data_IF_676589973624
#
_entry.id   IF_676589973624
#
_cell.length_a   1.000
_cell.length_b   1.000
_cell.length_c   1.000
_cell.angle_alpha   90.00
_cell.angle_beta   90.00
_cell.angle_gamma   90.00
#
_symmetry.space_group_name_H-M   'P 1'
#
loop_
_entity.id
_entity.type
_entity.pdbx_description
1 polymer ?
#
# COMPACT_ATOMS: atom_id res chain seq x y z
N UNK A 1 31.37 -13.43 9.25
CA UNK A 1 30.06 -12.94 9.59
C UNK A 1 29.92 -11.22 9.44
N UNK A 2 29.45 -11.39 7.92
CA UNK A 2 29.04 -10.02 7.02
C UNK A 2 27.74 -9.32 7.94
N UNK A 3 28.24 -8.09 8.61
CA UNK A 3 27.57 -6.71 9.45
C UNK A 3 26.57 -6.67 7.75
N UNK A 4 25.59 -7.18 8.28
CA UNK A 4 24.25 -6.53 7.43
C UNK A 4 24.14 -5.43 7.47
N UNK A 5 24.28 -4.39 6.26
CA UNK A 5 24.33 -3.08 5.86
C UNK A 5 23.48 -2.54 7.14
N UNK A 6 23.32 -1.11 7.30
CA UNK A 6 22.58 -0.50 8.24
C UNK A 6 21.30 0.47 7.56
N UNK A 7 20.54 0.17 7.56
CA UNK A 7 19.27 0.26 7.23
C UNK A 7 19.49 2.22 7.04
N UNK A 8 20.78 3.27 7.27
CA UNK A 8 20.89 4.27 7.70
C UNK A 8 21.64 4.96 6.09
N UNK A 9 22.00 3.83 5.00
CA UNK A 9 22.51 3.92 4.00
C UNK A 9 21.65 3.78 2.52
N UNK A 10 20.07 3.51 2.91
CA UNK A 10 19.53 3.64 1.68
C UNK A 10 18.95 5.65 2.16
N UNK A 11 20.00 6.67 1.49
CA UNK A 11 19.52 7.61 1.11
C UNK A 11 18.09 7.00 0.18
N UNK A 12 17.08 7.13 0.41
CA UNK A 12 15.69 7.13 -0.22
C UNK A 12 15.62 8.84 -0.94
N UNK A 13 16.22 8.78 -2.09
CA UNK A 13 15.94 10.12 -3.08
C UNK A 13 14.76 10.86 -2.20
N UNK A 14 15.18 12.07 -2.82
CA UNK A 14 14.25 13.03 -2.11
C UNK A 14 12.60 13.18 -3.03
N UNK A 15 12.82 12.08 -4.27
CA UNK A 15 11.97 12.27 -5.13
C UNK A 15 10.45 10.71 -4.83
N UNK A 16 10.36 10.52 -3.62
CA UNK A 16 9.84 8.95 -3.18
C UNK A 16 8.33 9.59 -2.29
N UNK A 17 7.12 9.20 -2.51
CA UNK A 17 5.78 9.58 -1.51
C UNK A 17 5.44 8.55 -1.12
N UNK A 18 5.20 8.55 -0.16
CA UNK A 18 4.68 7.19 0.95
C UNK A 18 3.06 7.79 1.20
N UNK A 19 2.18 6.71 0.44
CA UNK A 19 0.56 6.86 0.31
C UNK A 19 0.28 5.89 1.17
N UNK A 20 -0.45 6.56 2.57
CA UNK A 20 -0.72 5.38 3.34
C UNK A 20 -2.37 5.50 3.77
N UNK A 21 -3.50 4.64 3.24
CA UNK A 21 -5.01 5.23 3.49
C UNK A 21 -5.01 5.47 5.13
N UNK A 22 -4.40 4.58 5.79
CA UNK A 22 -4.38 4.60 7.46
C UNK A 22 -4.37 6.26 8.10
N UNK A 23 -3.72 6.85 6.95
CA UNK A 23 -3.04 8.30 7.74
C UNK A 23 -4.67 9.33 7.10
N UNK A 24 -5.35 9.17 6.06
CA UNK A 24 -6.33 9.78 5.51
C UNK A 24 -7.34 9.55 6.71
N UNK A 25 -7.55 8.05 6.61
CA UNK A 25 -8.77 7.57 7.74
C UNK A 25 -8.89 8.54 9.57
N UNK A 26 -7.28 8.80 9.75
CA UNK A 26 -6.97 9.54 11.10
C UNK A 26 -7.41 10.47 11.02
N UNK A 27 -6.85 11.32 9.41
CA UNK A 27 -6.99 12.88 9.40
C UNK A 27 -9.00 13.23 9.51
N UNK A 28 -9.71 12.19 8.81
CA UNK A 28 -10.98 12.64 8.65
C UNK A 28 -12.06 11.91 9.88
N UNK A 29 -11.05 10.91 10.35
CA UNK A 29 -11.81 10.86 11.91
C UNK A 29 -11.57 12.05 12.72
N UNK A 30 -10.23 12.59 13.04
CA UNK A 30 -9.95 14.14 13.39
C UNK A 30 -10.67 15.42 13.26
N UNK A 31 -11.23 15.50 12.18
CA UNK A 31 -11.35 16.76 11.57
C UNK A 31 -12.78 16.64 10.79
N UNK A 32 -13.22 15.49 10.55
CA UNK A 32 -14.22 15.46 9.19
C UNK A 32 -15.21 14.37 9.94
N UNK A 33 -15.22 14.38 11.08
CA UNK A 33 -15.62 12.80 11.74
C UNK A 33 -17.73 12.94 11.52
N UNK A 34 -18.25 13.74 10.91
CA UNK A 34 -19.23 13.89 10.98
C UNK A 34 -19.70 13.41 8.88
N UNK A 35 -18.90 13.55 8.59
CA UNK A 35 -18.95 13.31 6.71
C UNK A 35 -18.74 11.74 7.02
N UNK A 36 -18.71 11.08 7.98
CA UNK A 36 -18.10 9.29 7.62
C UNK A 36 -19.40 8.78 7.52
N UNK A 37 -19.77 8.08 6.84
CA UNK A 37 -20.99 7.15 6.53
C UNK A 37 -20.81 5.97 7.56
N UNK A 38 -22.14 5.98 8.30
CA UNK A 38 -22.78 5.30 9.35
C UNK A 38 -21.87 3.51 9.70
N UNK A 39 -22.48 3.52 8.60
CA UNK A 39 -22.84 1.96 7.82
C UNK A 39 -21.84 2.09 6.11
N UNK A 40 -21.27 1.00 5.55
CA UNK A 40 -20.88 0.65 4.48
C UNK A 40 -19.32 1.41 4.09
N UNK A 41 -19.07 1.43 3.29
CA UNK A 41 -17.74 2.01 3.12
C UNK A 41 -17.02 3.26 2.24
N UNK A 42 -16.14 3.82 3.09
CA UNK A 42 -15.57 4.60 3.56
C UNK A 42 -15.39 5.74 2.41
N UNK A 43 -16.00 6.06 1.73
CA UNK A 43 -16.15 6.57 0.40
C UNK A 43 -14.94 7.74 0.78
N UNK A 44 -15.59 8.31 1.65
CA UNK A 44 -14.78 9.84 1.76
C UNK A 44 -12.97 9.41 1.93
N UNK A 45 -12.67 8.40 2.18
CA UNK A 45 -11.36 8.15 2.37
C UNK A 45 -10.81 7.76 1.24
N UNK A 46 -11.31 7.00 0.85
CA UNK A 46 -10.93 6.33 -0.85
C UNK A 46 -10.96 7.77 -2.12
N UNK A 47 -11.75 8.77 -1.83
CA UNK A 47 -12.02 10.05 -3.10
C UNK A 47 -10.45 10.56 -1.97
N UNK A 48 -10.36 10.50 -1.04
CA UNK A 48 -9.09 11.54 -0.93
C UNK A 48 -7.79 10.87 -1.31
N UNK A 49 -7.55 9.46 -0.88
CA UNK A 49 -6.97 8.98 -1.58
C UNK A 49 -6.09 8.54 -3.08
N UNK A 50 -7.87 8.16 -3.61
CA UNK A 50 -7.69 8.24 -4.88
C UNK A 50 -6.49 9.50 -5.80
N UNK A 51 -7.57 10.93 -4.94
CA UNK A 51 -7.21 12.47 -5.71
C UNK A 51 -5.86 12.36 -5.45
N UNK A 52 -5.09 11.87 -3.96
CA UNK A 52 -3.64 12.32 -3.60
C UNK A 52 -3.09 10.91 -4.91
N UNK A 53 -3.12 10.10 -5.05
CA UNK A 53 -2.55 8.99 -5.66
C UNK A 53 -2.82 9.68 -7.68
N UNK A 54 -3.58 9.96 -7.79
CA UNK A 54 -3.63 11.01 -8.95
C UNK A 54 -3.00 12.17 -9.20
N UNK A 55 -2.61 12.92 -8.21
CA UNK A 55 -1.93 13.83 -8.50
C UNK A 55 -0.39 13.55 -8.36
N UNK A 56 -0.19 12.46 -7.79
CA UNK A 56 1.01 11.89 -7.29
C UNK A 56 1.61 11.26 -8.80
N UNK A 57 0.77 10.31 -9.55
CA UNK A 57 1.01 9.73 -10.56
C UNK A 57 1.61 10.75 -11.47
N UNK A 58 0.53 11.62 -12.17
CA UNK A 58 0.49 12.69 -12.93
C UNK A 58 1.10 14.16 -12.99
N UNK A 59 1.23 14.51 -11.71
CA UNK A 59 1.67 15.76 -12.04
C UNK A 59 2.92 16.17 -11.03
N UNK A 60 3.22 14.64 -10.93
CA UNK A 60 5.19 14.68 -10.35
C UNK A 60 5.64 13.37 -10.89
N UNK A 61 7.07 13.72 -10.69
CA UNK A 61 8.54 12.42 -11.07
C UNK A 61 8.57 12.01 -9.89
N UNK A 62 7.41 11.77 -8.68
CA UNK A 62 8.24 10.61 -7.85
C UNK A 62 7.96 9.09 -8.11
N UNK A 63 8.72 8.58 -7.24
CA UNK A 63 7.92 6.94 -6.95
C UNK A 63 7.29 7.11 -5.84
N UNK A 64 6.15 6.16 -5.82
CA UNK A 64 5.07 6.03 -5.11
C UNK A 64 4.75 4.79 -4.72
N UNK A 65 4.97 5.36 -3.21
CA UNK A 65 4.81 3.96 -2.36
C UNK A 65 3.56 3.76 -1.89
N UNK A 66 3.03 2.67 -2.14
CA UNK A 66 1.37 2.73 -1.52
C UNK A 66 1.29 1.60 -0.69
N UNK A 67 1.18 2.19 1.27
CA UNK A 67 1.22 1.28 2.02
C UNK A 67 0.03 1.25 2.46
N UNK A 68 -1.04 -0.31 1.82
CA UNK A 68 -2.20 -0.77 2.47
C UNK A 68 -2.40 -2.03 2.71
N UNK A 69 -3.13 -3.03 3.02
CA UNK A 69 -2.97 -4.28 3.10
C UNK A 69 -3.58 -4.50 1.64
N UNK A 70 -4.06 -4.47 0.87
CA UNK A 70 -4.07 -4.24 -0.50
C UNK A 70 -4.13 -6.51 -0.18
N UNK A 71 -5.35 -7.26 0.41
CA UNK A 71 -5.53 -8.27 0.47
C UNK A 71 -6.10 -8.29 -0.61
N UNK A 72 -7.29 -7.88 -1.30
CA UNK A 72 -8.17 -8.01 -2.14
C UNK A 72 -7.54 -8.52 -3.99
N UNK A 73 -7.59 -9.48 -4.33
CA UNK A 73 -7.01 -9.79 -5.35
C UNK A 73 -7.52 -8.77 -7.02
N UNK A 74 -8.47 -8.75 -7.06
CA UNK A 74 -9.19 -7.78 -8.16
C UNK A 74 -8.76 -6.45 -7.93
N UNK A 75 -8.61 -5.81 -6.40
CA UNK A 75 -8.33 -4.63 -5.81
C UNK A 75 -6.41 -4.45 -6.00
N UNK A 76 -6.28 -5.28 -5.90
CA UNK A 76 -4.71 -5.22 -6.59
C UNK A 76 -4.28 -4.91 -8.03
N UNK A 77 -5.26 -5.49 -8.59
CA UNK A 77 -4.97 -6.16 -10.12
C UNK A 77 -5.29 -4.44 -10.95
N UNK A 78 -6.29 -4.07 -10.33
CA UNK A 78 -7.03 -2.58 -10.47
C UNK A 78 -5.83 -1.51 -10.57
N UNK A 79 -5.14 -1.56 -9.13
CA UNK A 79 -4.24 -0.62 -8.80
C UNK A 79 -3.13 -0.99 -9.71
N UNK A 80 -2.42 -2.61 -9.87
CA UNK A 80 -1.18 -2.47 -10.74
C UNK A 80 -1.56 -1.75 -12.50
N UNK A 81 -2.91 -2.22 -12.93
CA UNK A 81 -3.16 -1.60 -14.21
C UNK A 81 -2.95 -0.62 -14.28
N UNK A 82 -3.68 0.65 -13.60
CA UNK A 82 -3.68 1.68 -13.65
C UNK A 82 -1.98 1.95 -13.53
N UNK A 83 -1.37 2.24 -12.44
CA UNK A 83 -0.10 2.59 -12.69
C UNK A 83 0.55 2.04 -13.97
N UNK A 84 0.65 0.79 -14.61
CA UNK A 84 1.23 0.56 -15.80
C UNK A 84 0.74 1.27 -17.23
N UNK A 85 -0.84 1.61 -16.74
CA UNK A 85 -1.28 2.48 -17.99
C UNK A 85 -0.78 4.18 -18.20
N UNK A 86 0.02 4.64 -16.66
CA UNK A 86 0.64 5.70 -16.49
C UNK A 86 2.15 5.50 -16.51
N UNK A 87 2.40 4.43 -16.66
CA UNK A 87 3.79 4.31 -17.55
C UNK A 87 5.17 3.98 -16.14
N UNK A 88 4.47 3.38 -15.47
CA UNK A 88 4.95 2.97 -13.71
C UNK A 88 5.76 1.99 -14.19
N UNK A 89 6.68 1.83 -13.27
CA UNK A 89 7.16 -0.20 -13.20
C UNK A 89 6.35 -0.08 -11.99
N UNK A 90 5.73 -1.51 -11.65
CA UNK A 90 5.19 -1.77 -10.14
C UNK A 90 5.79 -3.03 -10.14
N UNK A 91 6.68 -2.81 -8.46
CA UNK A 91 6.61 -4.02 -7.51
C UNK A 91 5.69 -3.98 -6.04
N UNK A 92 5.30 -5.64 -6.03
CA UNK A 92 4.82 -6.10 -5.14
C UNK A 92 6.10 -5.95 -4.10
N UNK A 93 5.56 -5.66 -2.71
CA UNK A 93 6.14 -6.56 -1.56
C UNK A 93 5.04 -7.16 -0.51
N UNK A 94 5.58 -8.15 -0.35
CA UNK A 94 4.66 -9.25 0.58
C UNK A 94 5.65 -9.63 1.22
N UNK A 95 4.83 -9.79 3.01
CA UNK A 95 5.49 -9.69 3.65
C UNK A 95 4.58 -11.00 4.55
N UNK A 96 5.36 -12.49 4.11
CA UNK A 96 4.85 -13.49 4.80
C UNK A 96 5.42 -13.60 6.33
N UNK A 97 4.78 -13.61 7.09
CA UNK A 97 5.01 -13.46 8.74
C UNK A 97 3.99 -14.69 9.19
N UNK A 98 4.42 -15.04 10.16
CA UNK A 98 3.80 -16.24 10.90
C UNK A 98 2.48 -14.98 11.34
N UNK A 99 1.03 -15.98 11.85
CA UNK A 99 0.13 -15.33 12.23
C UNK A 99 0.56 -15.14 14.14
N UNK A 100 1.40 -16.01 14.56
CA UNK A 100 1.67 -15.68 15.69
C UNK A 100 2.55 -14.66 16.05
N UNK A 101 3.22 -14.20 15.43
CA UNK A 101 4.28 -12.88 15.25
C UNK A 101 3.20 -11.73 14.97
N UNK A 102 2.88 -12.23 14.16
CA UNK A 102 1.51 -10.56 14.07
C UNK A 102 1.08 -10.72 15.24
N UNK A 103 0.84 -11.34 15.88
CA UNK A 103 -0.68 -11.27 17.24
C UNK A 103 0.38 -10.63 18.61
N UNK A 104 1.17 -11.10 18.76
CA UNK A 104 2.35 -10.45 19.56
C UNK A 104 2.98 -9.28 19.24
N UNK A 105 3.27 -8.86 17.81
CA UNK A 105 3.50 -7.18 17.30
C UNK A 105 2.02 -6.38 17.32
N UNK A 106 0.89 -7.23 16.90
CA UNK A 106 -0.47 -5.90 17.72
C UNK A 106 -0.63 -5.83 18.80
N UNK A 107 -0.43 -6.73 19.95
CA UNK A 107 -0.22 -6.55 21.59
C UNK A 107 0.19 -5.98 21.97
N UNK A 108 2.08 -5.59 21.64
CA UNK A 108 2.62 -4.75 22.02
C UNK A 108 2.68 -3.51 21.26
N UNK A 109 2.13 -3.18 20.54
CA UNK A 109 2.08 -2.00 19.79
C UNK A 109 1.10 -0.82 20.32
N UNK A 110 2.10 0.19 20.39
CA UNK A 110 1.39 1.51 20.45
C UNK A 110 0.75 2.48 19.61
N UNK A 111 0.20 2.34 18.44
CA UNK A 111 0.23 2.31 16.98
C UNK A 111 -1.70 2.99 17.64
N UNK A 112 -2.18 4.45 17.11
CA UNK A 112 -3.03 4.87 17.48
C UNK A 112 -4.39 4.09 16.94
N UNK A 113 -5.39 4.24 17.62
CA UNK A 113 -6.87 3.65 17.28
C UNK A 113 -7.70 4.63 16.52
N UNK A 114 -7.23 5.37 16.38
CA UNK A 114 -8.01 6.75 15.88
C UNK A 114 -8.37 6.42 14.19
N UNK A 115 -7.58 5.44 13.40
CA UNK A 115 -8.26 5.12 12.30
C UNK A 115 -9.08 4.46 12.17
N UNK A 116 -9.36 4.01 13.00
CA UNK A 116 -10.87 2.82 13.42
C UNK A 116 -12.01 3.61 13.18
N UNK A 117 -12.87 2.81 12.49
CA UNK A 117 -14.29 3.38 11.82
C UNK A 117 -15.34 2.17 12.37
N UNK A 118 -14.94 1.15 12.44
CA UNK A 118 -15.68 -0.29 13.44
C UNK A 118 -14.85 -0.92 13.71
N UNK A 119 -13.58 -1.41 14.27
CA UNK A 119 -13.09 -2.01 14.84
C UNK A 119 -12.28 -1.33 16.26
N UNK A 120 -12.69 -2.11 17.38
CA UNK A 120 -11.87 -1.92 18.71
C UNK A 120 -10.69 -2.47 19.08
N UNK A 121 -10.08 -2.72 17.93
CA UNK A 121 -8.28 -2.80 18.06
C UNK A 121 -7.78 -3.65 16.95
N UNK A 122 -6.14 -3.36 17.18
CA UNK A 122 -5.85 -3.94 15.39
C UNK A 122 -6.12 -5.74 15.83
N UNK A 123 -5.98 -6.48 16.89
CA UNK A 123 -6.06 -7.54 16.94
C UNK A 123 -7.33 -7.96 16.21
N UNK A 124 -9.02 -7.38 16.76
CA UNK A 124 -9.54 -7.07 15.59
C UNK A 124 -9.34 -7.05 13.96
N UNK A 125 -8.95 -6.21 13.59
CA UNK A 125 -8.41 -5.85 12.27
C UNK A 125 -7.63 -7.16 11.76
N UNK A 126 -6.73 -8.27 12.55
CA UNK A 126 -6.06 -9.31 12.05
C UNK A 126 -6.74 -10.17 11.92
N UNK A 127 -7.40 -10.26 12.83
CA UNK A 127 -8.84 -11.76 12.89
C UNK A 127 -9.56 -11.66 11.98
N UNK A 128 -10.40 -10.67 11.62
CA UNK A 128 -10.73 -10.32 9.89
C UNK A 128 -10.31 -10.47 9.19
N UNK A 129 -8.73 -9.89 8.75
CA UNK A 129 -8.08 -10.14 7.92
C UNK A 129 -7.78 -11.67 7.61
N UNK A 130 -7.45 -12.55 8.11
CA UNK A 130 -7.09 -13.67 8.47
C UNK A 130 -8.52 -14.67 8.00
N UNK A 131 -9.82 -14.36 8.47
CA UNK A 131 -10.98 -14.85 7.90
C UNK A 131 -11.57 -14.70 6.50
N UNK A 132 -11.21 -13.60 5.58
CA UNK A 132 -11.62 -12.98 4.68
C UNK A 132 -11.30 -14.01 2.87
N UNK A 133 -10.54 -15.05 3.70
CA UNK A 133 -10.30 -16.01 2.54
C UNK A 133 -9.17 -15.51 1.31
N UNK A 134 -8.77 -14.41 0.79
CA UNK A 134 -8.27 -13.71 0.14
C UNK A 134 -6.80 -14.41 0.07
N UNK A 135 -6.45 -14.35 -1.57
CA UNK A 135 -5.46 -14.99 -1.65
C UNK A 135 -4.21 -14.52 -1.96
N UNK A 136 -3.17 -14.50 -1.32
CA UNK A 136 -1.81 -13.74 -1.03
C UNK A 136 -1.48 -13.39 -2.51
N UNK A 137 -0.12 -12.55 -2.49
CA UNK A 137 0.12 -12.12 -3.71
C UNK A 137 1.11 -13.69 -4.01
N UNK A 138 1.71 -14.11 -3.23
CA UNK A 138 2.94 -15.21 -3.18
C UNK A 138 2.16 -16.18 -3.84
N UNK A 139 0.95 -16.08 -4.14
CA UNK A 139 -0.05 -17.42 -4.69
C UNK A 139 -0.14 -17.54 -6.03
N UNK A 140 0.15 -15.91 -6.44
CA UNK A 140 -0.58 -15.46 -7.91
C UNK A 140 0.35 -16.31 -9.37
N UNK A 141 0.34 -17.40 -9.54
CA UNK A 141 0.79 -17.79 -11.36
C UNK A 141 1.32 -17.10 -11.68
N UNK A 142 2.44 -16.26 -12.08
CA UNK A 142 2.72 -15.16 -12.85
C UNK A 142 2.67 -15.82 -14.09
N UNK A 143 1.64 -15.66 -14.96
CA UNK A 143 1.71 -15.16 -16.27
C UNK A 143 2.70 -14.21 -16.72
N UNK A 144 4.05 -15.10 -17.29
CA UNK A 144 5.14 -14.47 -18.17
C UNK A 144 4.51 -14.16 -19.53
N UNK A 145 3.77 -12.82 -19.89
CA UNK A 145 3.54 -12.65 -21.25
C UNK A 145 4.45 -11.58 -21.40
N UNK A 146 5.34 -12.20 -22.22
CA UNK A 146 6.65 -11.46 -22.81
C UNK A 146 6.84 -10.29 -22.52
N UNK A 147 7.71 -9.66 -21.51
CA UNK A 147 8.03 -8.57 -21.48
C UNK A 147 8.91 -8.13 -23.13
N UNK A 148 8.31 -6.42 -23.51
CA UNK A 148 9.46 -6.14 -25.07
C UNK A 148 10.90 -6.25 -24.76
N UNK A 149 11.98 -6.57 -25.27
CA UNK A 149 13.21 -6.01 -24.79
C UNK A 149 12.62 -4.65 -25.76
N UNK A 150 13.23 -3.54 -24.78
CA UNK A 150 13.63 -2.75 -25.39
C UNK A 150 15.19 -2.56 -25.50
N UNK A 151 16.05 -2.90 -26.41
CA UNK A 151 16.89 -1.76 -26.86
C UNK A 151 17.31 -0.33 -27.26
N UNK A 152 17.71 0.13 -26.36
CA UNK A 152 17.70 1.61 -26.78
C UNK A 152 17.69 2.67 -25.61
N UNK A 153 19.14 3.06 -25.43
CA UNK A 153 19.02 4.31 -24.58
C UNK A 153 18.00 5.59 -24.69
N UNK A 154 17.66 5.75 -24.10
CA UNK A 154 16.44 6.66 -23.27
C UNK A 154 16.64 7.44 -21.77
N UNK A 155 16.98 8.72 -21.93
CA UNK A 155 17.31 8.91 -20.26
C UNK A 155 15.78 9.23 -20.06
N UNK A 156 15.09 8.03 -19.71
CA UNK A 156 13.58 8.05 -19.22
C UNK A 156 13.53 7.77 -17.21
N UNK A 157 13.62 8.89 -16.52
CA UNK A 157 13.50 8.42 -15.12
C UNK A 157 12.28 7.55 -14.88
N UNK A 158 12.91 6.39 -14.75
CA UNK A 158 12.07 4.80 -14.08
C UNK A 158 11.14 5.20 -12.67
N UNK A 159 9.96 5.90 -13.51
CA UNK A 159 8.77 5.97 -11.96
C UNK A 159 8.41 4.15 -11.64
N UNK A 160 9.08 4.00 -10.19
CA UNK A 160 8.39 2.62 -9.57
C UNK A 160 7.07 2.95 -8.57
N UNK A 161 6.02 2.00 -8.75
CA UNK A 161 5.39 1.88 -7.69
C UNK A 161 5.60 1.16 -6.88
N UNK A 162 5.55 0.91 -5.60
CA UNK A 162 5.62 -0.38 -4.36
C UNK A 162 4.24 -0.25 -3.31
N UNK A 163 4.03 -1.14 -4.00
CA UNK A 163 2.91 -1.76 -3.26
C UNK A 163 3.22 -2.65 -2.28
N UNK A 164 3.64 -2.03 -0.49
CA UNK A 164 3.33 -2.66 0.75
C UNK A 164 1.96 -3.20 1.23
#
# INVERSE_FOLDING_TARGET
MEKLPSLKNWNLSYNNVVIGQDNHAEFINSHYKKLLPIEGLNTLKFSITNAIVEYAAVQSNFHIILSNCNLNKSGRTNVLSYFHEKGFTSIIVYFNLSIELLKTRVEQTQRSKAIFRSASSLLEVLERQGNSGEIPPSEMGFVKKGAPRYDGYVHNTIKEALLL
#
